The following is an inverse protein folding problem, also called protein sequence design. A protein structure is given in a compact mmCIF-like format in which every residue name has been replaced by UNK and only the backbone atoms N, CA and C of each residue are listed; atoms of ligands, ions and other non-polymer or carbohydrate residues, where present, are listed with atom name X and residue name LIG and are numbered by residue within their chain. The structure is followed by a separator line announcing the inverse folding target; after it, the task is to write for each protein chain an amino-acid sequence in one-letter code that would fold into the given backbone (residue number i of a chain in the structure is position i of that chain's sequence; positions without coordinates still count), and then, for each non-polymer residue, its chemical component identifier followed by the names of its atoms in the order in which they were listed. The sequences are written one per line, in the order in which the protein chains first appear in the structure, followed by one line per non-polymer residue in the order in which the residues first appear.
data_IF_277268978069
#
_entry.id   IF_277268978069
#
_cell.length_a   1.000
_cell.length_b   1.000
_cell.length_c   1.000
_cell.angle_alpha   90.00
_cell.angle_beta   90.00
_cell.angle_gamma   90.00
#
_symmetry.space_group_name_H-M   'P 1'
#
loop_
_entity.id
_entity.type
_entity.pdbx_description
1 polymer ?
#
# COMPACT_ATOMS: atom_id res chain seq x y z
N UNK A 1 -88.08 -13.46 24.05
CA UNK A 1 -87.52 -12.25 23.08
C UNK A 1 -86.07 -12.60 22.58
N UNK A 2 -85.98 -13.43 21.41
CA UNK A 2 -84.69 -13.52 20.88
C UNK A 2 -84.33 -12.07 20.19
N UNK A 3 -83.34 -12.22 19.55
CA UNK A 3 -81.42 -12.49 19.68
C UNK A 3 -80.80 -11.03 19.21
N UNK A 4 -79.84 -11.59 19.44
CA UNK A 4 -78.57 -11.03 18.45
C UNK A 4 -76.82 -11.50 18.31
N UNK A 5 -76.63 -12.57 17.90
CA UNK A 5 -75.83 -13.10 17.31
C UNK A 5 -74.20 -12.69 17.52
N UNK A 6 -72.94 -13.29 17.26
CA UNK A 6 -71.47 -12.63 17.40
C UNK A 6 -70.59 -12.20 15.89
N UNK A 7 -69.91 -11.50 16.41
CA UNK A 7 -69.26 -11.23 15.07
C UNK A 7 -67.67 -10.62 15.93
N UNK A 8 -66.67 -11.01 14.67
CA UNK A 8 -65.91 -11.31 14.17
C UNK A 8 -64.70 -11.07 13.68
N UNK A 9 -63.66 -12.25 13.75
CA UNK A 9 -62.25 -12.21 13.36
C UNK A 9 -61.60 -10.97 13.37
N UNK A 10 -60.28 -10.83 13.66
CA UNK A 10 -59.02 -10.83 12.67
C UNK A 10 -58.02 -11.20 13.27
N UNK A 11 -57.50 -11.91 12.32
CA UNK A 11 -56.26 -12.21 12.54
C UNK A 11 -55.42 -11.18 12.25
N UNK A 12 -54.20 -10.74 12.54
CA UNK A 12 -53.04 -10.05 11.66
C UNK A 12 -52.15 -10.62 11.81
N UNK A 13 -51.26 -11.11 10.72
CA UNK A 13 -50.38 -12.01 10.60
C UNK A 13 -48.61 -11.12 11.41
N UNK A 14 -47.88 -12.12 11.82
CA UNK A 14 -46.52 -11.92 12.15
C UNK A 14 -45.60 -11.40 11.57
N UNK A 15 -45.55 -10.45 11.19
CA UNK A 15 -44.26 -10.21 10.33
C UNK A 15 -42.87 -10.90 10.66
N UNK A 16 -42.61 -11.89 9.96
CA UNK A 16 -41.15 -12.58 10.01
C UNK A 16 -39.80 -11.83 9.75
N UNK A 17 -39.17 -11.42 10.51
CA UNK A 17 -37.96 -10.51 9.55
C UNK A 17 -37.42 -11.70 10.05
N UNK A 18 -36.97 -11.48 8.93
CA UNK A 18 -35.43 -12.31 7.94
C UNK A 18 -34.48 -11.59 7.50
N UNK A 19 -34.09 -11.74 9.13
CA UNK A 19 -32.02 -11.77 8.86
C UNK A 19 -31.49 -12.46 8.94
N UNK A 20 -30.52 -12.21 7.69
CA UNK A 20 -29.09 -13.06 7.70
C UNK A 20 -29.25 -13.25 6.08
N UNK A 21 -27.98 -12.67 5.30
CA UNK A 21 -26.47 -13.06 6.01
C UNK A 21 -25.66 -11.96 5.52
N UNK A 22 -25.56 -11.02 5.66
CA UNK A 22 -24.48 -9.78 5.16
C UNK A 22 -23.29 -10.69 4.85
N UNK A 23 -23.03 -10.84 3.83
CA UNK A 23 -21.50 -11.62 3.53
C UNK A 23 -20.44 -10.49 4.18
N UNK A 24 -20.05 -11.42 5.08
CA UNK A 24 -18.63 -10.41 5.54
C UNK A 24 -17.37 -11.52 4.64
N UNK A 25 -17.09 -10.89 3.87
CA UNK A 25 -15.89 -11.34 2.40
C UNK A 25 -14.55 -10.41 3.47
N UNK A 26 -14.03 -12.20 4.32
CA UNK A 26 -13.14 -11.56 4.98
C UNK A 26 -11.71 -10.92 4.12
N UNK A 27 -10.93 -9.99 4.15
CA UNK A 27 -9.86 -9.42 3.45
C UNK A 27 -9.26 -10.53 3.84
N UNK A 28 -8.46 -11.36 2.46
CA UNK A 28 -7.68 -12.63 1.99
C UNK A 28 -6.36 -11.92 2.24
N UNK A 29 -5.25 -12.67 2.51
CA UNK A 29 -3.70 -12.59 2.48
C UNK A 29 -3.97 -12.73 1.14
N UNK A 30 -2.80 -11.66 0.25
CA UNK A 30 -2.56 -11.07 -0.91
C UNK A 30 -1.07 -10.94 -1.91
N UNK A 31 -0.91 -11.38 -2.88
CA UNK A 31 0.30 -11.02 -3.16
C UNK A 31 0.35 -10.69 -4.30
N UNK A 32 0.96 -9.11 -4.47
CA UNK A 32 0.93 -8.75 -6.02
C UNK A 32 2.11 -8.23 -6.29
N UNK A 33 2.62 -9.20 -7.65
CA UNK A 33 3.73 -9.21 -8.20
C UNK A 33 3.53 -7.91 -9.61
N UNK A 34 4.34 -6.98 -10.08
CA UNK A 34 3.95 -5.82 -11.09
C UNK A 34 5.24 -5.64 -11.30
N UNK A 35 5.64 -6.26 -13.10
CA UNK A 35 6.73 -5.84 -13.50
C UNK A 35 6.47 -4.84 -14.90
N UNK A 36 6.82 -3.78 -14.84
CA UNK A 36 6.53 -3.08 -15.94
C UNK A 36 8.05 -1.94 -16.49
N UNK A 37 8.04 -1.65 -17.66
CA UNK A 37 8.68 -1.30 -18.78
C UNK A 37 8.32 0.31 -19.10
N UNK A 38 9.66 0.96 -18.92
CA UNK A 38 9.37 2.19 -19.79
C UNK A 38 10.21 2.52 -21.21
N UNK A 39 9.20 3.18 -21.66
CA UNK A 39 9.72 3.56 -23.22
C UNK A 39 9.82 4.79 -23.52
N UNK A 40 10.95 4.94 -25.03
CA UNK A 40 10.64 6.69 -25.04
C UNK A 40 10.70 6.15 -27.16
N UNK A 41 9.90 6.50 -27.43
CA UNK A 41 9.87 6.37 -29.30
C UNK A 41 9.52 4.64 -28.91
N UNK A 42 9.77 3.91 -28.38
CA UNK A 42 9.34 2.25 -28.55
C UNK A 42 10.82 1.51 -27.93
N UNK A 43 11.75 2.82 -27.91
CA UNK A 43 13.19 2.21 -26.91
C UNK A 43 13.05 2.37 -25.46
N UNK A 44 13.74 1.00 -25.09
CA UNK A 44 13.32 0.97 -23.47
C UNK A 44 14.12 1.79 -22.72
N UNK A 45 13.80 2.24 -21.96
CA UNK A 45 14.86 3.37 -21.03
C UNK A 45 14.59 3.12 -19.50
N UNK A 46 13.75 2.40 -19.13
CA UNK A 46 13.44 2.07 -17.69
C UNK A 46 13.20 0.98 -17.43
N UNK A 47 13.01 0.16 -16.46
CA UNK A 47 12.28 -1.22 -15.80
C UNK A 47 12.45 -1.26 -14.39
N UNK A 48 10.94 -1.39 -14.13
CA UNK A 48 10.58 -1.49 -12.67
C UNK A 48 9.94 -2.33 -12.45
N UNK A 49 10.28 -2.93 -10.57
CA UNK A 49 9.26 -4.50 -10.41
C UNK A 49 9.07 -4.27 -9.08
N UNK A 50 7.82 -4.59 -8.56
CA UNK A 50 6.89 -4.07 -7.79
C UNK A 50 6.58 -5.76 -7.15
N UNK A 51 6.87 -6.00 -5.47
CA UNK A 51 6.11 -7.29 -4.92
C UNK A 51 5.54 -6.50 -3.82
N UNK A 52 4.58 -6.75 -3.23
CA UNK A 52 3.80 -6.89 -2.20
C UNK A 52 3.09 -7.57 -1.67
N UNK A 53 3.12 -7.80 -0.15
CA UNK A 53 2.42 -8.98 0.48
C UNK A 53 1.78 -8.41 1.56
N UNK A 54 0.40 -9.06 1.12
CA UNK A 54 -0.99 -8.14 1.66
C UNK A 54 -1.26 -9.28 3.00
N UNK A 55 -1.76 -8.93 3.98
CA UNK A 55 -2.35 -9.59 4.89
C UNK A 55 -3.53 -8.72 5.24
N UNK A 56 -4.63 -9.12 6.40
CA UNK A 56 -5.58 -8.45 6.91
C UNK A 56 -4.82 -7.34 7.43
N UNK A 57 -4.27 -7.33 8.18
CA UNK A 57 -3.55 -6.50 9.98
C UNK A 57 -1.98 -6.17 8.96
N UNK A 58 -1.68 -6.70 8.07
CA UNK A 58 0.23 -6.55 7.86
C UNK A 58 0.10 -6.00 6.38
N UNK A 59 1.25 -5.13 6.09
CA UNK A 59 1.79 -5.27 4.68
C UNK A 59 3.03 -4.96 4.34
N UNK A 60 3.90 -5.56 3.58
CA UNK A 60 5.18 -5.71 3.38
C UNK A 60 5.52 -5.27 1.30
N UNK A 61 5.97 -3.76 1.36
CA UNK A 61 6.41 -3.83 -0.03
C UNK A 61 7.51 -3.56 -0.45
N UNK A 62 7.88 -4.06 -1.33
CA UNK A 62 9.73 -3.87 -2.22
C UNK A 62 9.34 -3.42 -3.69
N UNK A 63 10.40 -2.74 -3.98
CA UNK A 63 9.69 -2.05 -5.31
C UNK A 63 11.47 -1.80 -5.43
N UNK A 64 11.89 -1.79 -6.92
CA UNK A 64 13.22 -1.10 -7.63
C UNK A 64 13.19 -1.07 -8.81
N UNK A 65 13.98 0.05 -9.15
CA UNK A 65 14.12 0.23 -10.77
C UNK A 65 15.14 0.55 -10.59
N UNK A 66 15.41 0.44 -12.56
CA UNK A 66 16.71 0.81 -13.07
C UNK A 66 16.63 0.85 -14.71
N UNK A 67 17.54 2.11 -14.95
CA UNK A 67 17.59 2.40 -16.13
C UNK A 67 18.25 1.03 -17.11
N UNK A 68 17.49 1.37 -18.13
CA UNK A 68 18.06 -0.19 -19.16
C UNK A 68 18.41 0.14 -20.59
N UNK A 69 19.13 -0.01 -21.42
CA UNK A 69 19.09 0.24 -23.06
C UNK A 69 20.13 1.01 -23.47
N UNK A 70 19.79 1.56 -24.19
CA UNK A 70 20.84 2.68 -25.00
C UNK A 70 21.08 3.93 -23.91
N UNK A 71 19.77 4.22 -22.60
CA UNK A 71 19.49 5.27 -21.46
C UNK A 71 20.91 5.29 -20.59
N UNK A 72 21.46 4.45 -20.75
CA UNK A 72 22.64 3.79 -19.57
C UNK A 72 23.65 4.38 -20.12
N UNK A 73 23.97 4.68 -21.39
CA UNK A 73 25.13 5.37 -21.73
C UNK A 73 24.83 7.27 -21.78
N UNK A 74 23.85 7.83 -21.39
CA UNK A 74 23.22 8.66 -21.23
C UNK A 74 23.16 9.24 -19.75
N UNK A 75 22.50 7.99 -18.92
CA UNK A 75 22.26 8.56 -17.43
C UNK A 75 23.21 7.54 -16.57
N UNK A 76 23.73 8.05 -15.76
CA UNK A 76 24.83 7.25 -14.56
C UNK A 76 24.76 5.89 -14.07
N UNK A 77 24.14 4.75 -14.76
CA UNK A 77 23.92 3.54 -14.41
C UNK A 77 22.62 3.88 -13.38
N UNK A 78 21.55 4.26 -13.22
CA UNK A 78 21.18 4.89 -12.33
C UNK A 78 20.16 3.86 -11.83
N UNK A 79 20.09 3.39 -10.46
CA UNK A 79 18.96 2.50 -9.98
C UNK A 79 18.15 2.87 -8.60
N UNK A 80 17.23 2.57 -8.22
CA UNK A 80 16.57 2.81 -7.05
C UNK A 80 15.84 1.73 -6.20
N UNK A 81 15.66 1.27 -5.60
CA UNK A 81 15.54 0.58 -4.14
C UNK A 81 14.29 1.23 -3.30
N UNK A 82 12.70 0.99 -3.02
CA UNK A 82 12.38 1.44 -2.22
C UNK A 82 11.77 0.13 -1.09
N UNK A 83 11.59 0.10 0.24
CA UNK A 83 10.65 -0.97 0.90
C UNK A 83 10.13 -0.48 2.25
N UNK A 84 9.09 -0.46 2.52
CA UNK A 84 7.92 -0.25 3.12
C UNK A 84 7.29 -1.54 3.70
N UNK A 85 7.07 -1.32 4.96
CA UNK A 85 6.42 -1.97 5.61
C UNK A 85 5.39 -1.67 6.89
N UNK A 86 4.27 -1.93 7.69
CA UNK A 86 3.71 -1.86 8.43
C UNK A 86 2.17 -2.56 8.82
N UNK A 87 1.46 -1.81 9.70
CA UNK A 87 -0.03 -2.54 9.92
C UNK A 87 -0.69 -2.29 9.50
N UNK A 88 -1.67 -3.03 9.22
CA UNK A 88 -3.35 -2.66 8.36
C UNK A 88 -4.50 -2.44 9.78
N UNK A 89 -4.76 -1.48 10.50
CA UNK A 89 -5.77 -1.51 11.36
C UNK A 89 -6.67 -0.55 11.29
N UNK A 90 -7.83 -1.41 11.41
CA UNK A 90 -9.10 -1.24 10.71
C UNK A 90 -9.18 0.02 9.26
N UNK A 91 -8.71 -1.29 8.30
CA UNK A 91 -8.43 -0.52 6.62
C UNK A 91 -7.80 0.19 6.83
N UNK A 92 -7.26 1.13 7.83
CA UNK A 92 -6.07 1.85 7.61
C UNK A 92 -4.50 1.60 7.71
N UNK A 93 -3.56 1.79 7.04
CA UNK A 93 -2.37 1.77 6.81
C UNK A 93 -1.58 2.27 8.59
N UNK A 94 -0.92 1.96 8.58
CA UNK A 94 -0.13 2.32 10.24
C UNK A 94 1.41 1.79 9.70
N UNK A 95 2.01 2.56 9.08
CA UNK A 95 3.52 2.67 8.74
C UNK A 95 4.64 2.38 9.71
N UNK A 96 5.28 1.31 9.53
CA UNK A 96 6.72 1.16 11.07
C UNK A 96 7.90 1.42 10.07
N UNK A 97 7.64 0.71 9.09
CA UNK A 97 9.04 1.11 8.49
C UNK A 97 9.02 1.49 7.21
N UNK A 98 9.93 2.43 6.89
CA UNK A 98 10.69 2.33 5.40
C UNK A 98 11.61 2.66 4.74
N UNK A 99 12.14 2.51 4.05
CA UNK A 99 13.55 2.25 3.79
C UNK A 99 13.99 2.51 1.71
N UNK A 100 14.46 3.75 1.41
CA UNK A 100 14.92 3.82 -0.36
C UNK A 100 16.38 3.82 -0.48
N UNK A 101 16.87 3.84 -1.29
CA UNK A 101 17.97 4.05 -2.03
C UNK A 101 18.45 4.00 -3.65
N UNK A 102 19.25 4.98 -3.39
CA UNK A 102 19.08 5.51 -4.84
C UNK A 102 20.78 5.40 -5.32
N UNK A 103 21.15 4.57 -6.46
CA UNK A 103 22.49 4.40 -6.77
C UNK A 103 22.80 4.94 -8.04
N UNK A 104 24.07 5.64 -8.84
CA UNK A 104 24.67 5.81 -9.86
C UNK A 104 25.91 5.47 -10.07
N UNK A 105 26.43 5.60 -11.10
CA UNK A 105 27.69 5.18 -11.15
C UNK A 105 28.56 5.82 -9.95
N UNK A 106 27.90 7.17 -9.60
CA UNK A 106 29.07 7.87 -9.04
C UNK A 106 28.62 8.55 -7.26
N UNK A 107 27.69 7.64 -7.20
CA UNK A 107 27.43 7.59 -5.74
C UNK A 107 26.22 6.64 -5.21
N UNK A 108 25.89 6.20 -4.21
CA UNK A 108 24.80 5.35 -3.70
C UNK A 108 24.11 6.33 -2.29
N UNK A 109 22.96 6.20 -2.00
CA UNK A 109 22.49 6.95 -0.57
C UNK A 109 21.24 6.35 -0.25
N UNK A 110 21.68 5.56 0.61
CA UNK A 110 20.66 5.15 1.45
C UNK A 110 19.36 5.91 2.75
N UNK A 111 18.52 6.34 2.56
CA UNK A 111 17.52 6.60 3.64
C UNK A 111 16.77 5.78 4.54
N UNK A 112 16.69 5.50 5.68
CA UNK A 112 16.28 4.44 6.38
C UNK A 112 15.36 5.24 7.68
N UNK A 113 14.42 5.18 7.70
CA UNK A 113 13.35 5.49 8.64
C UNK A 113 12.16 4.76 9.59
N UNK A 114 12.24 5.11 11.17
CA UNK A 114 11.52 4.43 11.48
C UNK A 114 9.88 5.30 11.92
N UNK A 115 8.96 4.61 12.22
CA UNK A 115 7.38 5.22 12.25
C UNK A 115 6.86 4.39 13.39
N UNK A 116 5.65 5.54 13.47
CA UNK A 116 5.22 5.40 14.86
C UNK A 116 3.91 6.12 14.89
N UNK A 117 2.30 5.61 14.50
CA UNK A 117 1.73 6.30 14.85
C UNK A 117 1.11 7.62 13.90
N UNK A 118 1.79 7.06 12.10
CA UNK A 118 2.19 7.96 11.53
C UNK A 118 3.22 9.11 11.50
N UNK A 119 4.11 9.27 12.29
CA UNK A 119 4.91 10.00 13.13
C UNK A 119 6.06 9.24 12.55
N UNK A 120 6.90 10.32 11.75
CA UNK A 120 8.48 9.94 12.00
C UNK A 120 9.09 9.47 13.17
N UNK A 121 9.69 8.65 13.71
CA UNK A 121 10.45 8.88 15.23
C UNK A 121 11.82 8.42 14.77
N UNK A 122 12.07 7.61 13.46
CA UNK A 122 13.67 8.37 13.32
C UNK A 122 14.42 8.39 11.72
N UNK A 123 15.19 8.72 11.54
CA UNK A 123 15.90 8.54 10.38
C UNK A 123 17.60 8.49 10.37
N UNK A 124 17.65 7.33 9.91
CA UNK A 124 19.05 7.71 9.44
C UNK A 124 19.45 7.42 7.59
N UNK A 125 20.46 8.07 7.44
CA UNK A 125 20.73 8.69 6.29
C UNK A 125 22.27 8.29 5.97
N UNK A 126 22.54 7.10 5.26
CA UNK A 126 23.80 6.63 4.61
C UNK A 126 24.31 6.89 3.16
N UNK A 127 25.22 7.68 2.79
CA UNK A 127 25.93 8.48 3.07
C UNK A 127 25.22 9.41 4.07
N UNK A 128 25.56 10.47 4.97
CA UNK A 128 24.93 11.12 5.62
C UNK A 128 25.31 13.03 4.45
N UNK A 129 23.85 13.99 4.33
CA UNK A 129 24.37 15.14 3.85
C UNK A 129 25.40 15.75 4.65
N UNK A 130 26.48 16.22 3.12
CA UNK A 130 27.19 17.53 3.50
C UNK A 130 26.49 18.56 3.95
N UNK A 131 26.74 19.63 4.77
CA UNK A 131 26.03 20.63 5.24
C UNK A 131 26.42 21.72 4.00
N UNK A 132 25.56 22.43 3.81
CA UNK A 132 25.58 23.59 3.05
C UNK A 132 25.16 25.15 3.22
N UNK A 133 25.20 25.73 3.21
CA UNK A 133 24.84 27.12 3.94
C UNK A 133 23.17 27.44 3.82
N UNK A 134 23.11 26.92 2.20
CA UNK A 134 21.64 27.30 2.08
C UNK A 134 20.48 25.60 1.67
N UNK A 135 21.38 24.92 2.86
CA UNK A 135 19.98 23.27 3.41
C UNK A 135 18.78 23.94 3.54
N UNK A 136 17.86 23.84 3.24
CA UNK A 136 16.61 24.25 3.59
C UNK A 136 15.73 22.87 4.55
N UNK A 137 15.67 22.86 6.35
CA UNK A 137 14.88 21.42 6.88
C UNK A 137 14.17 20.83 5.94
#
# INVERSE_FOLDING_TARGET
MAPRSPQTRLRRAAVGITTALMWAVGARADVLHANYRVSLIGLPIGAVHLQADLTPTTYAIAGDAKVTGIAKLFVANARGASVGAGAIVQGRVSPASFATTASSSNMTRTIRMALAGNTVTGVDISPPFQDKPDRVP
#
